data_IF_359627282229
#
_entry.id   IF_359627282229
#
_cell.length_a   1.000
_cell.length_b   1.000
_cell.length_c   1.000
_cell.angle_alpha   90.00
_cell.angle_beta   90.00
_cell.angle_gamma   90.00
#
_symmetry.space_group_name_H-M   'P 1'
#
loop_
_entity.id
_entity.type
_entity.pdbx_description
1 polymer ?
#
# COMPACT_ATOMS: atom_id res chain seq x y z
N UNK A 1 -12.61 -8.61 -28.45
CA UNK A 1 -13.51 -9.15 -28.67
C UNK A 1 -13.04 -10.18 -27.94
N UNK A 2 -14.18 -10.44 -26.74
CA UNK A 2 -14.06 -11.73 -25.79
C UNK A 2 -14.97 -12.81 -26.57
N UNK A 3 -14.54 -14.25 -26.12
CA UNK A 3 -15.01 -15.26 -27.14
C UNK A 3 -16.35 -15.34 -26.58
N UNK A 4 -16.32 -14.90 -25.35
CA UNK A 4 -18.10 -14.85 -24.64
C UNK A 4 -19.40 -14.36 -25.65
N UNK A 5 -18.42 -12.85 -26.17
CA UNK A 5 -19.59 -11.88 -26.87
C UNK A 5 -19.90 -12.31 -27.72
N UNK A 6 -19.35 -13.15 -28.41
CA UNK A 6 -19.53 -13.83 -29.61
C UNK A 6 -21.01 -15.04 -29.63
N UNK A 7 -20.68 -15.73 -28.59
CA UNK A 7 -21.37 -16.81 -28.49
C UNK A 7 -23.13 -15.78 -27.99
N UNK A 8 -22.83 -15.25 -27.08
CA UNK A 8 -24.72 -14.12 -27.08
C UNK A 8 -24.77 -13.74 -28.09
N UNK A 9 -24.36 -13.12 -29.18
CA UNK A 9 -24.50 -12.82 -30.57
C UNK A 9 -25.44 -13.90 -30.84
N UNK A 10 -24.85 -14.96 -31.11
CA UNK A 10 -25.48 -16.20 -31.92
C UNK A 10 -26.65 -16.45 -31.29
N UNK A 11 -26.72 -16.74 -30.29
CA UNK A 11 -28.33 -16.89 -29.49
C UNK A 11 -29.29 -15.85 -29.65
N UNK A 12 -29.02 -14.27 -29.53
CA UNK A 12 -29.81 -13.21 -29.77
C UNK A 12 -30.24 -13.13 -31.49
N UNK A 13 -29.70 -13.58 -32.53
CA UNK A 13 -29.99 -12.96 -33.52
C UNK A 13 -30.96 -14.80 -33.69
N UNK A 14 -30.47 -15.29 -33.30
CA UNK A 14 -31.99 -17.05 -33.56
C UNK A 14 -32.95 -16.66 -32.93
N UNK A 15 -33.11 -15.95 -31.90
CA UNK A 15 -34.51 -15.78 -31.56
C UNK A 15 -34.84 -14.84 -32.06
N UNK A 16 -34.44 -13.62 -32.42
CA UNK A 16 -35.33 -12.50 -33.77
C UNK A 16 -35.72 -13.13 -34.35
N UNK A 17 -35.23 -14.36 -35.24
CA UNK A 17 -36.27 -15.03 -36.53
C UNK A 17 -37.37 -15.71 -36.14
N UNK A 18 -37.46 -16.45 -35.21
CA UNK A 18 -38.38 -17.29 -34.64
C UNK A 18 -39.52 -16.29 -34.36
N UNK A 19 -40.11 -15.38 -35.15
CA UNK A 19 -40.89 -14.57 -35.23
C UNK A 19 -42.31 -15.10 -34.42
N UNK A 20 -42.45 -15.91 -32.83
CA UNK A 20 -43.70 -16.39 -32.20
C UNK A 20 -43.86 -15.93 -30.54
N UNK A 21 -42.92 -15.03 -30.26
CA UNK A 21 -42.75 -14.70 -28.77
C UNK A 21 -43.87 -13.44 -28.78
N UNK A 22 -44.45 -13.07 -27.76
CA UNK A 22 -45.55 -12.10 -27.36
C UNK A 22 -44.77 -11.52 -26.74
N UNK A 23 -43.85 -12.05 -25.83
CA UNK A 23 -42.89 -11.10 -24.57
C UNK A 23 -40.89 -11.68 -25.01
N UNK A 24 -40.32 -10.57 -25.03
CA UNK A 24 -38.86 -10.78 -24.75
C UNK A 24 -38.25 -11.58 -24.07
N UNK A 25 -37.29 -12.20 -24.73
CA UNK A 25 -36.85 -13.62 -23.85
C UNK A 25 -35.94 -12.62 -22.44
N UNK A 26 -35.64 -13.88 -21.85
CA UNK A 26 -35.20 -13.54 -20.12
C UNK A 26 -33.48 -12.79 -20.54
N UNK A 27 -32.87 -13.58 -21.72
CA UNK A 27 -31.60 -13.36 -22.11
C UNK A 27 -31.60 -11.78 -22.77
N UNK A 28 -32.40 -11.52 -23.51
CA UNK A 28 -32.71 -9.93 -23.85
C UNK A 28 -32.49 -9.08 -23.19
N UNK A 29 -33.85 -9.51 -21.97
CA UNK A 29 -34.04 -7.67 -20.71
C UNK A 29 -32.44 -7.90 -19.89
N UNK A 30 -32.05 -9.40 -19.95
CA UNK A 30 -31.16 -9.51 -19.13
C UNK A 30 -29.53 -8.53 -19.66
N UNK A 31 -29.62 -8.70 -20.95
CA UNK A 31 -28.63 -7.69 -22.00
C UNK A 31 -28.95 -6.57 -21.89
N UNK A 32 -30.31 -6.10 -22.21
CA UNK A 32 -30.64 -4.83 -21.88
C UNK A 32 -30.77 -4.12 -20.84
N UNK A 33 -30.72 -4.23 -19.57
CA UNK A 33 -30.52 -4.29 -18.62
C UNK A 33 -29.21 -4.06 -17.74
N UNK A 34 -27.94 -4.66 -18.72
CA UNK A 34 -27.38 -4.81 -18.30
C UNK A 34 -26.14 -3.90 -19.45
N UNK A 35 -27.14 -3.27 -20.18
CA UNK A 35 -26.71 -2.23 -21.08
C UNK A 35 -25.22 -3.11 -21.96
N UNK A 36 -25.62 -4.13 -22.55
CA UNK A 36 -24.26 -5.46 -22.93
C UNK A 36 -25.41 -5.31 -24.43
N UNK A 37 -26.50 -5.04 -24.96
CA UNK A 37 -27.28 -5.34 -25.97
C UNK A 37 -26.16 -4.15 -26.94
N UNK A 38 -25.70 -4.62 -28.11
CA UNK A 38 -25.94 -3.55 -29.13
C UNK A 38 -26.92 -2.19 -29.15
N UNK A 39 -26.70 -1.13 -29.39
CA UNK A 39 -27.37 0.07 -29.92
C UNK A 39 -28.87 -0.17 -30.77
N UNK A 40 -28.87 -0.54 -31.68
CA UNK A 40 -29.31 -1.55 -32.74
C UNK A 40 -30.55 -2.15 -31.69
N UNK A 41 -30.29 -3.27 -31.56
CA UNK A 41 -30.95 -4.12 -30.58
C UNK A 41 -31.52 -3.52 -29.20
N UNK A 42 -31.00 -2.69 -28.78
CA UNK A 42 -30.94 -2.11 -27.46
C UNK A 42 -32.34 -1.25 -27.78
N UNK A 43 -32.34 -0.74 -28.98
CA UNK A 43 -33.33 0.46 -29.29
C UNK A 43 -35.02 -0.26 -29.79
N UNK A 44 -34.26 -1.59 -30.44
CA UNK A 44 -35.64 -2.44 -30.70
C UNK A 44 -36.33 -3.06 -29.33
N UNK A 45 -35.63 -3.26 -28.42
CA UNK A 45 -35.97 -3.68 -27.35
C UNK A 45 -36.91 -3.11 -26.56
N UNK A 46 -36.17 -1.64 -26.72
CA UNK A 46 -36.65 -0.33 -26.14
C UNK A 46 -38.41 -0.03 -26.13
N UNK A 47 -38.38 -0.40 -27.52
CA UNK A 47 -39.84 0.20 -28.45
C UNK A 47 -40.84 -0.61 -27.97
N UNK A 48 -40.18 -2.40 -28.07
CA UNK A 48 -41.15 -3.20 -27.79
C UNK A 48 -41.72 -3.24 -25.89
N UNK A 49 -40.53 -2.14 -24.49
CA UNK A 49 -41.00 -2.32 -23.29
C UNK A 49 -42.02 -1.28 -23.53
N UNK A 50 -41.97 -0.42 -24.64
CA UNK A 50 -43.17 0.96 -24.17
C UNK A 50 -44.35 0.47 -24.47
N UNK A 51 -44.45 -0.78 -25.40
CA UNK A 51 -45.93 -1.56 -26.00
C UNK A 51 -46.02 -2.68 -24.80
N UNK A 52 -44.70 -3.52 -24.55
CA UNK A 52 -45.28 -4.29 -23.30
C UNK A 52 -45.27 -4.30 -22.23
N UNK A 53 -46.10 -4.34 -21.32
CA UNK A 53 -45.89 -3.89 -19.78
C UNK A 53 -45.64 -5.18 -19.01
N UNK A 54 -46.33 -6.38 -19.22
CA UNK A 54 -45.32 -7.34 -18.94
C UNK A 54 -43.79 -7.51 -18.89
N UNK A 55 -42.88 -7.80 -19.83
CA UNK A 55 -41.70 -7.47 -19.88
C UNK A 55 -40.83 -6.16 -19.53
N UNK A 56 -41.45 -5.05 -19.04
CA UNK A 56 -41.47 -4.03 -18.45
C UNK A 56 -40.93 -4.13 -16.79
N UNK A 57 -42.81 -5.05 -16.53
CA UNK A 57 -42.55 -5.74 -14.49
C UNK A 57 -41.08 -6.94 -14.84
N UNK A 58 -40.63 -7.31 -15.70
CA UNK A 58 -39.55 -8.63 -15.85
C UNK A 58 -38.39 -7.89 -15.72
N UNK A 59 -38.35 -6.60 -16.76
CA UNK A 59 -37.24 -5.73 -16.59
C UNK A 59 -36.67 -4.98 -15.51
N UNK A 60 -38.03 -4.62 -14.81
CA UNK A 60 -37.62 -4.37 -12.86
C UNK A 60 -37.08 -4.92 -12.17
N UNK A 61 -37.83 -6.51 -12.35
CA UNK A 61 -37.62 -7.40 -10.89
C UNK A 61 -36.14 -7.67 -11.50
N UNK A 62 -35.71 -8.01 -12.80
CA UNK A 62 -34.21 -7.91 -13.01
C UNK A 62 -33.29 -6.96 -12.28
N UNK A 63 -33.40 -5.65 -12.62
CA UNK A 63 -32.87 -4.37 -12.18
C UNK A 63 -32.84 -4.60 -10.76
N UNK A 64 -33.62 -5.04 -10.18
CA UNK A 64 -33.75 -5.20 -8.66
C UNK A 64 -32.75 -6.18 -7.95
N UNK A 65 -33.20 -7.23 -8.42
CA UNK A 65 -32.24 -8.56 -8.53
C UNK A 65 -30.89 -8.31 -8.40
N UNK A 66 -30.61 -7.35 -9.79
CA UNK A 66 -28.93 -6.63 -10.39
C UNK A 66 -28.62 -5.95 -9.03
N UNK A 67 -29.28 -4.90 -8.61
CA UNK A 67 -29.03 -4.23 -7.67
C UNK A 67 -28.67 -4.75 -6.33
N UNK A 68 -29.54 -5.63 -5.56
CA UNK A 68 -29.39 -6.68 -4.70
C UNK A 68 -27.93 -7.23 -4.82
N UNK A 69 -27.49 -7.64 -6.06
CA UNK A 69 -26.20 -8.95 -5.91
C UNK A 69 -24.97 -7.59 -6.11
N UNK A 70 -25.36 -6.45 -6.70
CA UNK A 70 -24.50 -5.20 -6.35
C UNK A 70 -23.93 -4.59 -4.83
N UNK A 71 -24.99 -4.64 -4.79
CA UNK A 71 -24.89 -4.47 -3.17
C UNK A 71 -24.21 -5.43 -2.78
N UNK A 72 -24.13 -6.78 -2.25
CA UNK A 72 -23.96 -7.43 -1.97
C UNK A 72 -22.07 -8.33 -1.92
N UNK A 73 -22.04 -7.76 -3.40
CA UNK A 73 -20.50 -8.05 -3.76
C UNK A 73 -19.95 -6.76 -3.26
N UNK A 74 -20.58 -5.64 -3.13
CA UNK A 74 -19.99 -4.29 -2.66
C UNK A 74 -19.78 -4.30 -1.08
N UNK A 75 -20.64 -5.09 -0.33
CA UNK A 75 -19.85 -5.15 0.88
C UNK A 75 -19.23 -6.14 1.15
N UNK A 76 -19.05 -7.88 0.62
CA UNK A 76 -17.74 -8.38 0.53
C UNK A 76 -16.28 -7.87 0.51
N UNK A 77 -16.37 -6.76 -1.16
CA UNK A 77 -15.56 -6.03 -1.12
C UNK A 77 -14.53 -4.89 -0.38
N UNK A 78 -15.60 -4.67 0.72
CA UNK A 78 -15.37 -3.80 1.06
C UNK A 78 -14.78 -4.49 2.77
N UNK A 79 -15.43 -5.37 3.37
CA UNK A 79 -14.94 -6.05 4.08
C UNK A 79 -13.71 -6.88 3.88
N UNK A 80 -13.49 -7.12 2.85
CA UNK A 80 -11.99 -7.70 2.02
C UNK A 80 -10.83 -6.54 2.60
N UNK A 81 -11.36 -5.82 2.16
CA UNK A 81 -10.42 -4.45 2.37
C UNK A 81 -10.25 -4.34 3.71
N UNK A 82 -10.89 -4.19 4.32
CA UNK A 82 -10.77 -4.20 5.75
C UNK A 82 -10.03 -5.12 6.51
N UNK A 83 -9.80 -6.24 6.72
CA UNK A 83 -9.41 -7.69 6.91
C UNK A 83 -7.98 -7.58 6.31
N UNK A 84 -7.72 -6.69 5.15
CA UNK A 84 -5.87 -6.65 4.67
C UNK A 84 -5.66 -5.18 5.20
N UNK A 85 -6.17 -4.51 5.68
CA UNK A 85 -5.67 -3.41 6.02
C UNK A 85 -5.54 -3.74 7.78
N UNK A 86 -6.46 -4.59 8.08
CA UNK A 86 -5.86 -5.03 9.87
C UNK A 86 -4.73 -5.95 9.85
N UNK A 87 -4.44 -6.61 8.81
CA UNK A 87 -3.55 -7.25 8.98
C UNK A 87 -1.99 -7.14 8.27
N UNK A 88 -2.26 -5.72 7.54
CA UNK A 88 -1.23 -5.27 7.09
C UNK A 88 -0.77 -4.27 8.53
N UNK A 89 -1.74 -3.34 9.25
CA UNK A 89 -1.47 -3.22 10.24
C UNK A 89 -0.23 -3.82 11.70
N UNK A 90 -1.25 -5.22 11.47
CA UNK A 90 -0.71 -6.31 12.96
C UNK A 90 0.81 -6.16 12.49
N UNK A 91 1.07 -6.67 11.04
CA UNK A 91 2.69 -7.02 10.82
C UNK A 91 3.73 -5.61 10.81
N UNK A 92 3.39 -4.46 10.65
CA UNK A 92 4.08 -3.41 10.46
C UNK A 92 4.00 -3.22 11.66
N UNK A 93 3.28 -3.45 13.07
CA UNK A 93 3.27 -3.44 14.13
C UNK A 93 4.01 -4.20 14.93
N UNK A 94 4.23 -5.49 14.04
CA UNK A 94 5.23 -6.47 14.69
C UNK A 94 6.69 -6.17 14.45
N UNK A 95 6.96 -5.49 12.84
CA UNK A 95 8.08 -5.37 12.48
C UNK A 95 8.96 -3.84 12.81
N UNK A 96 7.73 -3.13 13.21
CA UNK A 96 8.63 -2.53 14.24
C UNK A 96 9.21 -2.44 15.50
N UNK A 97 8.22 -3.56 15.73
CA UNK A 97 8.58 -4.20 17.48
C UNK A 97 10.48 -4.99 17.53
N UNK A 98 10.41 -5.80 16.32
CA UNK A 98 11.53 -6.72 15.86
C UNK A 98 12.69 -5.68 16.05
N UNK A 99 12.26 -4.64 15.11
CA UNK A 99 13.31 -3.66 14.61
C UNK A 99 13.75 -2.92 16.38
N UNK A 100 12.87 -2.36 16.90
CA UNK A 100 13.44 -2.10 18.13
C UNK A 100 14.02 -2.78 19.51
N UNK A 101 13.66 -3.81 19.19
CA UNK A 101 14.27 -4.85 20.37
C UNK A 101 15.57 -5.67 19.45
N UNK A 102 15.72 -5.43 18.08
CA UNK A 102 16.98 -5.80 17.92
C UNK A 102 18.38 -4.27 17.61
N UNK A 103 17.73 -2.94 17.58
CA UNK A 103 18.45 -1.75 18.26
C UNK A 103 18.65 -1.29 19.18
N UNK A 104 17.34 -1.41 20.40
CA UNK A 104 17.55 -0.89 21.42
C UNK A 104 17.14 -2.10 22.99
N UNK A 105 17.85 -3.07 22.36
CA UNK A 105 17.63 -4.57 23.55
C UNK A 105 19.38 -4.40 24.25
N UNK A 106 20.33 -4.13 23.40
CA UNK A 106 21.76 -4.56 24.19
C UNK A 106 21.65 -3.17 24.84
N UNK A 107 21.61 -3.30 26.63
CA UNK A 107 21.98 -2.12 26.99
C UNK A 107 23.33 -1.92 27.40
N UNK A 108 24.46 -2.84 26.95
CA UNK A 108 25.47 -3.07 26.80
C UNK A 108 26.41 -1.39 25.86
N UNK A 109 25.48 -1.64 24.62
CA UNK A 109 25.58 -0.40 23.62
C UNK A 109 25.81 1.20 24.05
N UNK A 110 25.02 0.85 25.03
CA UNK A 110 24.21 2.29 25.81
C UNK A 110 25.38 2.78 26.51
N UNK A 111 26.04 1.91 27.47
CA UNK A 111 26.85 1.80 28.20
C UNK A 111 28.53 2.67 27.76
N UNK A 112 28.54 1.93 26.45
CA UNK A 112 29.85 2.22 25.70
C UNK A 112 29.40 3.71 24.96
N UNK A 113 28.56 3.83 24.22
CA UNK A 113 28.40 4.74 23.64
C UNK A 113 28.65 6.25 24.08
N UNK A 114 27.54 6.31 25.54
CA UNK A 114 27.87 7.21 26.63
C UNK A 114 29.29 7.28 27.09
N UNK A 115 30.03 6.56 27.80
CA UNK A 115 31.46 6.65 27.99
C UNK A 115 32.39 7.24 26.90
N UNK A 116 31.91 6.78 25.73
CA UNK A 116 32.92 7.64 24.32
C UNK A 116 32.38 8.89 24.13
N UNK A 117 30.89 9.56 24.55
CA UNK A 117 30.67 10.44 24.70
C UNK A 117 30.80 11.94 25.46
N UNK A 118 30.98 10.96 26.93
CA UNK A 118 31.43 11.50 27.67
C UNK A 118 33.27 11.93 27.42
N UNK A 119 34.05 11.27 27.13
CA UNK A 119 35.02 11.19 26.45
C UNK A 119 35.89 12.19 25.27
N UNK A 120 34.83 12.33 23.84
CA UNK A 120 34.65 13.23 23.63
C UNK A 120 34.43 14.31 24.26
N UNK A 121 33.56 14.55 24.88
CA UNK A 121 33.13 16.42 25.58
C UNK A 121 34.36 16.35 26.42
N UNK A 122 35.01 16.21 27.41
CA UNK A 122 35.67 15.81 27.93
C UNK A 122 37.28 16.34 27.37
N UNK A 123 37.92 15.61 26.28
CA UNK A 123 38.62 16.35 25.04
C UNK A 123 38.60 17.38 24.66
N UNK A 124 37.27 18.01 24.41
CA UNK A 124 37.02 19.11 23.80
C UNK A 124 37.12 19.91 24.80
N UNK A 125 36.50 20.05 25.78
CA UNK A 125 36.74 20.95 27.05
C UNK A 125 38.22 21.30 27.73
N UNK A 126 38.91 19.67 27.54
CA UNK A 126 40.16 19.98 27.75
C UNK A 126 41.23 21.43 26.46
N UNK A 127 40.95 20.77 25.43
CA UNK A 127 41.77 21.82 24.38
C UNK A 127 40.61 22.92 24.29
N UNK A 128 39.39 23.49 24.48
CA UNK A 128 39.02 24.67 24.74
C UNK A 128 39.73 25.52 25.70
N UNK A 129 40.38 24.93 26.92
CA UNK A 129 41.43 25.28 28.23
C UNK A 129 42.04 25.75 27.89
N UNK A 130 43.03 24.29 26.88
CA UNK A 130 44.35 24.91 26.96
C UNK A 130 44.47 25.63 25.60
N UNK A 131 43.58 26.26 24.62
CA UNK A 131 43.47 27.48 23.78
C UNK A 131 43.24 28.51 24.24
N UNK A 132 42.92 28.78 25.77
CA UNK A 132 42.55 30.26 26.42
C UNK A 132 43.70 30.46 27.52
N UNK A 133 44.85 29.36 27.07
CA UNK A 133 45.80 29.91 28.57
C UNK A 133 47.33 30.34 27.48
N UNK A 134 46.89 31.53 26.91
CA UNK A 134 47.91 32.51 26.72
C UNK A 134 49.60 32.00 27.29
N UNK A 135 50.50 31.40 26.98
CA UNK A 135 51.91 31.50 27.68
C UNK A 135 52.43 29.52 27.72
N UNK A 136 51.48 29.06 27.81
CA UNK A 136 52.35 27.51 28.11
C UNK A 136 52.85 26.77 26.64
N UNK A 137 52.23 26.93 25.99
CA UNK A 137 53.01 26.86 24.62
C UNK A 137 52.71 27.74 23.59
N UNK A 138 54.28 27.60 22.62
CA UNK A 138 54.90 28.13 21.72
C UNK A 138 54.07 28.60 20.47
N UNK A 139 54.30 29.36 19.71
CA UNK A 139 53.31 30.20 18.44
C UNK A 139 53.49 29.03 17.47
N UNK A 140 52.57 28.08 17.26
CA UNK A 140 53.30 27.09 16.19
C UNK A 140 52.58 25.11 16.51
N UNK A 141 52.11 24.96 18.07
CA UNK A 141 51.75 24.00 18.74
C UNK A 141 50.68 24.01 19.29
N UNK A 142 49.92 24.97 18.71
CA UNK A 142 48.63 25.44 19.24
C UNK A 142 47.27 24.06 18.09
N UNK A 143 47.09 22.44 18.51
CA UNK A 143 45.62 22.20 17.92
C UNK A 143 45.93 21.26 17.46
N UNK A 144 47.45 20.71 16.68
CA UNK A 144 48.06 19.89 16.49
C UNK A 144 48.02 18.67 17.36
N UNK A 145 47.96 18.25 18.38
CA UNK A 145 48.46 17.62 19.47
C UNK A 145 46.41 16.72 19.46
N UNK A 146 45.51 17.62 19.66
CA UNK A 146 44.27 17.03 19.67
C UNK A 146 44.01 16.14 18.14
N UNK A 147 44.30 16.70 17.50
CA UNK A 147 44.54 15.74 16.40
C UNK A 147 44.95 14.15 16.15
N UNK A 148 45.82 14.03 17.04
CA UNK A 148 46.47 12.77 17.44
C UNK A 148 46.00 12.22 18.56
N UNK A 149 45.46 12.50 19.16
CA UNK A 149 43.88 11.57 20.36
C UNK A 149 43.09 11.45 19.44
N UNK A 150 42.11 12.38 18.45
CA UNK A 150 40.75 12.20 18.03
C UNK A 150 41.28 10.74 16.54
N UNK A 151 42.40 11.35 16.09
CA UNK A 151 42.74 10.07 15.36
C UNK A 151 41.97 8.59 15.37
N UNK A 152 43.32 8.16 16.37
CA UNK A 152 42.96 6.72 16.82
C UNK A 152 42.07 6.69 17.62
N UNK A 153 41.26 7.59 18.64
CA UNK A 153 39.91 7.31 18.65
C UNK A 153 38.54 7.46 17.51
N UNK A 154 38.67 8.25 16.50
CA UNK A 154 37.82 7.22 15.45
C UNK A 154 38.14 6.18 14.84
N UNK A 155 39.39 5.89 14.75
CA UNK A 155 39.60 4.97 13.98
C UNK A 155 38.90 3.51 14.99
N UNK A 156 39.26 4.04 16.44
CA UNK A 156 38.60 2.38 17.20
C UNK A 156 37.48 2.66 17.08
N UNK A 157 36.51 3.69 17.11
CA UNK A 157 34.97 4.12 17.03
C UNK A 157 34.33 3.14 15.53
N UNK A 158 34.90 3.34 14.96
CA UNK A 158 34.43 2.82 13.19
C UNK A 158 34.82 1.57 13.28
N UNK A 159 36.03 0.90 13.87
CA UNK A 159 36.36 -0.91 14.03
C UNK A 159 35.29 -1.16 14.77
N UNK A 160 34.93 -0.84 16.12
CA UNK A 160 33.54 -0.83 16.80
C UNK A 160 32.80 -1.22 16.04
N UNK A 161 32.06 -0.23 14.87
CA UNK A 161 30.82 -0.08 14.92
C UNK A 161 30.86 -0.81 13.20
N UNK A 162 31.88 -0.94 12.50
CA UNK A 162 31.95 -2.24 11.44
C UNK A 162 32.12 -3.58 12.38
N UNK A 163 32.98 -4.31 13.54
CA UNK A 163 32.73 -5.26 14.34
C UNK A 163 31.18 -5.70 14.60
N UNK A 164 30.50 -4.72 14.99
CA UNK A 164 29.16 -4.78 15.32
C UNK A 164 28.08 -4.99 14.20
N UNK A 165 28.56 -4.67 13.04
CA UNK A 165 27.62 -4.66 12.02
C UNK A 165 27.70 -6.13 11.01
N UNK A 166 29.04 -6.96 11.35
CA UNK A 166 29.53 -7.94 11.07
C UNK A 166 28.56 -9.13 11.53
N UNK A 167 28.27 -9.05 13.07
CA UNK A 167 27.76 -10.02 13.60
C UNK A 167 26.48 -10.02 13.48
#
# INVERSE_FOLDING_TARGET
MNTEDRFFEEIFHKELEMGHAEHLSFAMLWGYAASRLEPELAEKVSLHLASCGRCLEDLRAIREERRALAAGTSQVLSEQRERLAHLHRMRFREGVRRLGEKFFAPRALYRHALVYVTVGVLVLVLNFWMNQMPGLLGPGQRGWWALWVLIPWGILVVWHTWRAWRR
#
